data_IF_760385023392
#
_entry.id   IF_760385023392
#
_cell.length_a   1.000
_cell.length_b   1.000
_cell.length_c   1.000
_cell.angle_alpha   90.00
_cell.angle_beta   90.00
_cell.angle_gamma   90.00
#
_symmetry.space_group_name_H-M   'P 1'
#
loop_
_entity.id
_entity.type
_entity.pdbx_description
1 polymer ?
#
# COMPACT_ATOMS: atom_id res chain seq x y z
N UNK A 1 -13.36 5.17 0.30
CA UNK A 1 -12.16 4.60 -0.86
C UNK A 1 -11.82 3.51 -0.73
N UNK A 2 -11.80 3.47 -2.25
CA UNK A 2 -12.05 2.25 -2.69
C UNK A 2 -11.12 1.47 -2.49
N UNK A 3 -10.88 -0.12 -1.64
CA UNK A 3 -10.51 -1.01 -1.33
C UNK A 3 -9.85 -1.79 -2.58
N UNK A 4 -8.24 -1.68 -2.54
CA UNK A 4 -7.70 -2.70 -3.16
C UNK A 4 -8.07 -4.18 -2.84
N UNK A 5 -9.19 -4.81 -4.19
CA UNK A 5 -8.91 -5.97 -3.67
C UNK A 5 -8.34 -7.20 -3.77
N UNK A 6 -8.23 -8.14 -3.25
CA UNK A 6 -7.08 -9.25 -2.85
C UNK A 6 -6.83 -9.89 -4.46
N UNK A 7 -8.14 -10.02 -5.27
CA UNK A 7 -8.69 -10.53 -6.32
C UNK A 7 -7.46 -9.59 -7.91
N UNK A 8 -7.90 -8.60 -7.81
CA UNK A 8 -7.35 -7.57 -8.44
C UNK A 8 -6.11 -7.52 -8.26
N UNK A 9 -5.16 -7.44 -7.17
CA UNK A 9 -3.82 -7.54 -6.45
C UNK A 9 -2.97 -8.58 -7.29
N UNK A 10 -3.81 -9.75 -7.57
CA UNK A 10 -3.06 -11.06 -8.20
C UNK A 10 -2.85 -11.03 -9.27
N UNK A 11 -4.09 -10.26 -10.11
CA UNK A 11 -3.86 -10.33 -11.84
C UNK A 11 -2.61 -9.35 -12.41
N UNK A 12 -2.54 -8.37 -11.33
CA UNK A 12 -0.95 -7.60 -11.49
C UNK A 12 -0.23 -8.66 -11.87
N UNK A 13 1.09 -7.90 -12.86
CA UNK A 13 1.96 -8.10 -13.51
C UNK A 13 3.53 -7.54 -11.63
N UNK A 14 4.55 -8.55 -11.98
CA UNK A 14 5.36 -7.95 -10.64
C UNK A 14 6.04 -6.72 -10.95
N UNK A 15 6.01 -6.55 -11.77
CA UNK A 15 6.45 -4.92 -12.11
C UNK A 15 5.45 -4.19 -11.83
N UNK A 16 4.19 -4.13 -12.19
CA UNK A 16 2.99 -3.56 -11.93
C UNK A 16 2.61 -3.50 -10.21
N UNK A 17 3.02 -4.55 -9.26
CA UNK A 17 2.38 -4.86 -8.31
C UNK A 17 4.45 -3.71 -7.40
N UNK A 18 5.46 -3.66 -7.90
CA UNK A 18 6.74 -2.68 -7.68
C UNK A 18 6.22 -1.59 -7.87
N UNK A 19 5.70 -1.16 -8.92
CA UNK A 19 5.36 0.19 -9.50
C UNK A 19 3.95 0.88 -8.03
N UNK A 20 3.32 -0.09 -7.93
CA UNK A 20 2.08 0.35 -6.71
C UNK A 20 2.90 0.23 -5.52
N UNK A 21 3.90 -0.42 -5.13
CA UNK A 21 4.41 -0.24 -3.86
C UNK A 21 5.03 0.86 -3.36
N UNK A 22 5.43 1.59 -4.58
CA UNK A 22 6.57 2.78 -4.45
C UNK A 22 5.16 4.21 -4.37
N UNK A 23 4.22 4.41 -5.33
CA UNK A 23 2.99 4.71 -5.46
C UNK A 23 2.61 5.29 -3.61
N UNK A 24 2.20 3.68 -3.29
CA UNK A 24 1.82 3.41 -2.00
C UNK A 24 2.28 4.14 -0.62
N UNK A 25 3.81 3.79 -0.70
CA UNK A 25 4.86 3.92 0.06
C UNK A 25 4.96 5.75 -0.28
N UNK A 26 5.17 6.02 -1.18
CA UNK A 26 5.34 7.96 -1.22
C UNK A 26 3.68 8.24 -0.59
N UNK A 27 3.08 7.84 -0.52
CA UNK A 27 1.47 8.45 -0.27
C UNK A 27 1.45 8.54 1.16
N UNK A 28 2.09 7.48 1.73
CA UNK A 28 2.30 7.52 3.03
C UNK A 28 3.08 8.01 3.61
N UNK A 29 4.15 8.58 3.09
CA UNK A 29 5.19 9.78 3.47
C UNK A 29 4.53 10.88 3.76
N UNK A 30 3.57 10.77 2.80
CA UNK A 30 2.89 12.53 2.58
C UNK A 30 1.76 12.67 3.93
N UNK A 31 1.36 11.59 3.91
CA UNK A 31 0.68 11.36 5.35
C UNK A 31 0.90 11.59 6.62
N UNK A 32 2.38 10.93 6.52
CA UNK A 32 3.61 10.97 7.83
C UNK A 32 3.84 12.63 7.84
N UNK A 33 4.16 12.74 7.07
CA UNK A 33 4.56 14.60 6.61
C UNK A 33 3.56 15.79 7.50
N UNK A 34 2.51 15.35 6.84
CA UNK A 34 0.76 16.18 7.48
C UNK A 34 0.67 15.40 9.21
N UNK A 35 1.08 14.15 9.67
CA UNK A 35 0.99 14.45 10.73
C UNK A 35 1.48 15.16 11.76
N UNK A 36 3.14 14.70 10.82
CA UNK A 36 3.99 15.43 11.94
C UNK A 36 3.86 16.67 12.03
N UNK A 37 2.97 17.37 11.16
CA UNK A 37 2.84 18.94 11.30
C UNK A 37 1.05 19.04 11.79
N UNK A 38 0.81 17.80 12.62
CA UNK A 38 -0.44 18.08 13.43
C UNK A 38 -1.80 18.97 12.99
N UNK A 39 -2.24 18.71 11.49
CA UNK A 39 -3.17 18.96 10.68
C UNK A 39 -3.69 17.93 10.66
N UNK A 40 -3.78 16.53 10.79
CA UNK A 40 -4.30 15.66 10.31
C UNK A 40 -5.46 15.16 11.46
N UNK A 41 -6.48 15.66 10.85
CA UNK A 41 -7.93 15.36 12.14
C UNK A 41 -8.46 14.19 11.38
N UNK A 42 -8.98 14.03 10.26
CA UNK A 42 -10.29 12.96 9.42
C UNK A 42 -9.31 11.80 8.65
N UNK A 43 -7.77 12.54 8.58
CA UNK A 43 -7.07 11.24 7.43
C UNK A 43 -6.26 10.51 8.32
N UNK A 44 -6.26 10.42 9.49
CA UNK A 44 -5.85 9.55 10.22
C UNK A 44 -6.03 8.16 10.14
N UNK A 45 -7.07 7.78 9.94
CA UNK A 45 -7.72 5.87 9.52
C UNK A 45 -6.70 5.97 8.50
N UNK A 46 -6.59 6.67 7.48
CA UNK A 46 -6.28 6.19 5.77
C UNK A 46 -5.11 5.64 5.71
N UNK A 47 -3.74 5.97 7.14
CA UNK A 47 -2.45 5.79 7.66
C UNK A 47 -2.61 3.97 7.59
N UNK A 48 -3.57 3.80 8.02
CA UNK A 48 -3.91 2.23 8.66
C UNK A 48 -4.15 1.12 7.74
N UNK A 49 -5.09 1.88 6.72
CA UNK A 49 -5.34 1.28 5.47
C UNK A 49 -3.99 1.16 4.15
N UNK A 50 -3.36 2.20 3.89
CA UNK A 50 -1.84 2.28 3.41
C UNK A 50 -1.57 1.22 3.77
N UNK A 51 -1.01 0.97 5.02
CA UNK A 51 0.26 0.09 5.88
C UNK A 51 -0.58 -1.50 5.27
N UNK A 52 -1.88 -1.70 5.24
CA UNK A 52 -2.32 -2.67 4.86
C UNK A 52 -2.33 -3.02 3.67
N UNK A 53 -2.38 -2.20 2.82
CA UNK A 53 -2.01 -2.68 1.37
C UNK A 53 -0.97 -3.01 1.03
N UNK A 54 -0.37 -2.05 1.59
CA UNK A 54 1.54 -2.09 1.26
C UNK A 54 2.18 -3.67 1.88
N UNK A 55 1.37 -4.53 2.59
CA UNK A 55 1.82 -5.76 3.42
C UNK A 55 1.33 -6.56 2.78
N UNK A 56 0.19 -6.36 2.17
CA UNK A 56 -0.62 -7.66 1.03
C UNK A 56 0.30 -7.30 -0.38
N UNK A 57 0.44 -6.92 -0.60
CA UNK A 57 1.49 -6.59 -1.95
C UNK A 57 2.59 -7.08 -1.58
N UNK A 58 3.21 -7.21 -0.59
CA UNK A 58 4.34 -7.81 -0.13
C UNK A 58 4.22 -9.50 0.05
N UNK A 59 3.34 -9.52 0.77
CA UNK A 59 2.51 -10.89 0.66
C UNK A 59 2.75 -11.60 -0.68
N UNK A 60 1.76 -10.71 -1.54
CA UNK A 60 1.60 -11.68 -2.77
C UNK A 60 3.25 -11.74 -3.54
N UNK A 61 3.68 -10.93 -3.47
CA UNK A 61 5.46 -10.65 -3.75
C UNK A 61 6.28 -11.93 -3.19
N UNK A 62 5.75 -12.22 -2.39
CA UNK A 62 6.63 -13.54 -1.60
C UNK A 62 6.17 -14.67 -1.80
N UNK A 63 4.77 -14.83 -1.86
CA UNK A 63 3.76 -16.34 -2.57
C UNK A 63 4.81 -16.42 -3.63
N UNK A 64 5.18 -15.35 -4.84
CA UNK A 64 5.18 -15.72 -6.06
C UNK A 64 6.81 -16.32 -5.84
N UNK A 65 7.78 -15.79 -5.10
CA UNK A 65 8.86 -15.84 -5.04
C UNK A 65 9.23 -16.97 -4.13
N UNK A 66 8.45 -17.65 -3.53
CA UNK A 66 8.17 -19.24 -3.09
C UNK A 66 7.89 -20.06 -3.77
N UNK A 67 6.83 -19.81 -5.07
CA UNK A 67 6.52 -20.77 -5.62
C UNK A 67 7.42 -21.17 -6.65
N UNK A 68 8.45 -20.29 -6.79
CA UNK A 68 9.58 -20.11 -7.98
C UNK A 68 10.45 -20.80 -7.41
#
# INVERSE_FOLDING_TARGET
MARLKLKTLREFNDVDLESKLSEIRADLLKLRIENSKGTLKKETGNMKWKRRDIARILSILKEREVAK
#
